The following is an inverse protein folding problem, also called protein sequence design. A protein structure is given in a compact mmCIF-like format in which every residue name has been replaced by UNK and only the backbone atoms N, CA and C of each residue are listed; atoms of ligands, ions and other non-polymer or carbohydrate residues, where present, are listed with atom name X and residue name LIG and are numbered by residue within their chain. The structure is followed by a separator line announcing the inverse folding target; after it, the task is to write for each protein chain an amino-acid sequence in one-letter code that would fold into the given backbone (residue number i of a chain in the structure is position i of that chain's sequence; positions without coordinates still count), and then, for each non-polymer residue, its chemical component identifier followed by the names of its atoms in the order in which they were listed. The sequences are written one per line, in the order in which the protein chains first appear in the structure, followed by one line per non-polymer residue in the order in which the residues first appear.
data_IF_232787860097
#
_entry.id   IF_232787860097
#
_cell.length_a   1.000
_cell.length_b   1.000
_cell.length_c   1.000
_cell.angle_alpha   90.00
_cell.angle_beta   90.00
_cell.angle_gamma   90.00
#
_symmetry.space_group_name_H-M   'P 1'
#
loop_
_entity.id
_entity.type
_entity.pdbx_description
1 polymer ?
#
# COMPACT_ATOMS: atom_id res chain seq x y z
N UNK A 1 -16.48 12.70 -9.67
CA UNK A 1 -15.14 12.41 -9.40
C UNK A 1 -14.83 10.71 -9.84
N UNK A 2 -13.52 10.58 -10.57
CA UNK A 2 -12.96 9.64 -10.45
C UNK A 2 -12.47 8.64 -9.46
N UNK A 3 -12.42 7.44 -9.19
CA UNK A 3 -11.96 6.81 -8.68
C UNK A 3 -10.82 6.62 -7.89
N UNK A 4 -9.72 7.16 -9.15
CA UNK A 4 -7.94 7.35 -8.47
C UNK A 4 -8.26 8.87 -7.90
N UNK A 5 -8.65 9.46 -8.07
CA UNK A 5 -8.63 10.84 -7.24
C UNK A 5 -9.47 10.92 -6.28
N UNK A 6 -10.45 10.04 -5.89
CA UNK A 6 -11.11 9.90 -4.41
C UNK A 6 -10.36 9.07 -3.13
N UNK A 7 -10.15 8.25 -4.32
CA UNK A 7 -8.79 7.28 -3.41
C UNK A 7 -7.46 8.52 -2.82
N UNK A 8 -7.01 9.24 -3.44
CA UNK A 8 -5.94 10.07 -3.33
C UNK A 8 -6.36 10.95 -2.45
N UNK A 9 -7.81 11.73 -2.70
CA UNK A 9 -8.01 12.48 -1.98
C UNK A 9 -8.55 12.06 -0.32
N UNK A 10 -8.78 10.46 -0.21
CA UNK A 10 -9.30 9.85 1.05
C UNK A 10 -7.73 9.80 1.87
N UNK A 11 -7.37 9.22 1.02
CA UNK A 11 -5.34 8.63 1.79
C UNK A 11 -4.60 9.34 1.90
N UNK A 12 -4.12 10.07 2.57
CA UNK A 12 -2.64 10.61 3.06
C UNK A 12 -1.73 9.97 2.22
N UNK A 13 -0.80 10.98 1.41
CA UNK A 13 0.23 10.27 0.70
C UNK A 13 1.69 11.31 0.82
N UNK A 14 2.58 10.64 0.76
CA UNK A 14 3.79 11.21 0.72
C UNK A 14 4.57 11.59 -0.94
N UNK A 15 5.57 12.36 -0.90
CA UNK A 15 6.56 12.22 -2.27
C UNK A 15 7.48 11.42 -1.91
N UNK A 16 8.66 11.43 -2.85
CA UNK A 16 9.95 10.37 -2.25
C UNK A 16 10.40 11.52 -1.04
N UNK A 17 10.49 12.65 -1.32
CA UNK A 17 11.31 13.43 -1.04
C UNK A 17 10.87 13.89 0.76
N UNK A 18 9.80 13.71 0.83
CA UNK A 18 8.62 13.57 2.33
C UNK A 18 8.22 12.69 2.90
N UNK A 19 8.69 12.27 2.87
CA UNK A 19 8.50 10.18 3.71
C UNK A 19 9.23 10.39 5.84
N UNK A 20 8.30 10.93 6.63
CA UNK A 20 9.20 10.94 7.82
C UNK A 20 10.26 9.96 8.03
N UNK A 21 11.20 10.38 8.91
CA UNK A 21 11.65 9.33 9.04
C UNK A 21 12.03 9.27 10.52
N UNK A 22 12.96 8.62 11.37
CA UNK A 22 12.56 8.43 12.73
C UNK A 22 13.86 9.84 13.24
N UNK A 23 13.67 10.35 14.47
CA UNK A 23 13.70 11.58 15.15
C UNK A 23 13.73 12.76 13.83
N UNK A 24 12.60 12.93 13.80
CA UNK A 24 12.01 14.34 12.73
C UNK A 24 12.70 13.89 11.38
N UNK A 25 13.56 13.44 11.17
CA UNK A 25 14.33 13.92 9.93
C UNK A 25 13.27 12.73 8.59
N UNK A 26 13.96 13.55 7.48
CA UNK A 26 13.32 12.57 6.34
C UNK A 26 13.94 11.42 6.14
N UNK A 27 13.51 10.53 5.07
CA UNK A 27 14.14 9.41 4.64
C UNK A 27 14.66 10.18 3.39
N UNK A 28 15.77 9.95 3.50
CA UNK A 28 16.48 9.80 1.88
C UNK A 28 15.87 8.62 0.57
N UNK A 29 16.00 9.84 -0.21
CA UNK A 29 15.33 9.17 -1.39
C UNK A 29 16.10 7.65 -2.28
N UNK A 30 17.29 7.52 -1.21
CA UNK A 30 17.98 6.22 -1.78
C UNK A 30 17.16 5.40 -1.64
N UNK A 31 17.13 5.30 0.24
CA UNK A 31 16.55 4.74 1.54
C UNK A 31 14.61 3.96 0.79
N UNK A 32 14.77 4.75 0.32
CA UNK A 32 13.29 4.63 -0.25
C UNK A 32 12.95 4.04 -1.81
N UNK A 33 13.91 4.25 -2.67
CA UNK A 33 14.41 3.63 -3.33
C UNK A 33 14.40 1.91 -3.11
N UNK A 34 15.47 1.93 -2.21
CA UNK A 34 15.32 0.43 -2.09
C UNK A 34 14.11 -0.32 -1.41
N UNK A 35 13.43 0.57 -1.09
CA UNK A 35 12.45 -0.49 -0.05
C UNK A 35 11.60 -0.40 -1.05
N UNK A 36 11.17 0.38 -2.24
CA UNK A 36 10.34 -0.04 -3.65
C UNK A 36 11.17 -1.10 -4.38
N UNK A 37 12.53 -0.89 -4.49
CA UNK A 37 12.59 -2.56 -5.75
C UNK A 37 12.56 -3.60 -4.45
N UNK A 38 12.91 -3.64 -3.61
CA UNK A 38 12.96 -4.71 -2.94
C UNK A 38 11.07 -5.35 -2.59
N UNK A 39 10.15 -4.47 -2.78
CA UNK A 39 8.74 -4.84 -2.84
C UNK A 39 8.11 -4.47 -1.43
N UNK A 40 8.82 -3.86 -0.22
CA UNK A 40 8.59 -3.70 1.15
C UNK A 40 7.36 -2.51 1.17
N UNK A 41 7.29 -1.54 0.04
CA UNK A 41 6.22 -0.84 -0.37
C UNK A 41 5.94 -0.18 -1.52
N UNK A 42 4.70 0.20 -2.14
CA UNK A 42 4.46 0.86 -3.25
C UNK A 42 4.17 2.07 -3.58
N UNK A 43 4.34 2.93 -4.49
CA UNK A 43 3.79 4.13 -4.65
C UNK A 43 2.86 3.78 -5.75
N UNK A 44 1.93 5.21 -6.27
CA UNK A 44 1.29 4.96 -7.19
C UNK A 44 1.51 6.32 -8.11
N UNK A 45 1.33 6.76 -9.01
CA UNK A 45 1.37 8.10 -10.10
C UNK A 45 0.26 8.71 -10.34
N UNK A 46 0.11 9.76 -9.77
CA UNK A 46 -0.63 11.12 -10.02
C UNK A 46 -0.27 12.19 -10.40
N UNK A 47 -0.53 12.20 -11.57
CA UNK A 47 -0.15 13.49 -12.26
C UNK A 47 0.98 13.62 -12.39
N UNK A 48 1.96 12.33 -12.58
CA UNK A 48 3.15 12.48 -13.12
C UNK A 48 4.29 12.51 -12.09
N UNK A 49 3.93 12.67 -10.83
CA UNK A 49 4.55 12.08 -9.69
C UNK A 49 4.28 10.92 -8.79
N UNK A 50 5.08 9.85 -8.69
CA UNK A 50 5.14 9.11 -7.55
C UNK A 50 4.52 9.13 -5.80
N UNK A 51 3.28 9.23 -5.53
CA UNK A 51 3.36 9.35 -4.84
C UNK A 51 2.76 7.48 -3.79
N UNK A 52 3.44 8.10 -2.34
CA UNK A 52 3.44 6.72 -0.83
C UNK A 52 2.60 6.87 -0.81
N UNK A 53 1.43 6.38 -0.64
CA UNK A 53 0.64 6.40 0.83
C UNK A 53 1.42 6.25 2.11
N UNK A 54 0.60 6.72 3.41
CA UNK A 54 1.26 6.94 4.38
C UNK A 54 0.65 5.91 5.46
N UNK A 55 -0.08 5.06 4.95
CA UNK A 55 -0.74 3.80 5.54
C UNK A 55 0.23 2.71 5.65
N UNK A 56 1.50 2.73 4.97
CA UNK A 56 2.85 1.81 4.40
C UNK A 56 3.55 1.96 5.30
N UNK A 57 3.40 3.13 6.44
CA UNK A 57 4.63 3.15 7.65
C UNK A 57 4.14 3.23 9.06
N UNK A 58 5.05 2.85 9.70
CA UNK A 58 4.98 2.74 10.99
C UNK A 58 6.51 3.48 11.26
N UNK A 59 6.35 4.70 12.06
CA UNK A 59 7.43 5.28 13.03
C UNK A 59 8.81 5.36 11.84
N UNK A 60 8.33 5.91 10.81
CA UNK A 60 9.30 6.38 9.18
C UNK A 60 9.82 5.08 9.04
N UNK A 61 9.25 3.70 9.18
CA UNK A 61 10.04 2.49 8.92
C UNK A 61 8.81 1.71 7.93
N UNK A 62 9.16 0.91 6.71
CA UNK A 62 7.87 0.45 5.98
C UNK A 62 7.43 -0.82 6.83
N UNK A 63 6.12 -1.00 7.27
CA UNK A 63 4.85 -2.35 7.70
C UNK A 63 5.62 -3.41 7.43
N UNK A 64 6.13 -4.21 7.99
CA UNK A 64 6.37 -5.63 7.48
C UNK A 64 5.17 -6.38 6.93
N UNK A 65 4.55 -6.19 7.41
CA UNK A 65 2.88 -7.01 7.04
C UNK A 65 2.48 -6.37 5.17
N UNK A 66 2.60 -4.94 5.23
CA UNK A 66 2.65 -4.82 3.56
C UNK A 66 3.38 -5.17 2.61
N UNK A 67 4.93 -5.35 2.74
CA UNK A 67 5.83 -6.23 2.23
C UNK A 67 5.11 -7.52 1.56
N UNK A 68 4.79 -8.32 2.73
CA UNK A 68 4.48 -9.73 2.61
C UNK A 68 3.04 -9.60 1.91
N UNK A 69 2.19 -8.49 1.92
CA UNK A 69 1.03 -8.24 1.01
C UNK A 69 0.97 -8.41 -0.26
N UNK A 70 2.11 -7.36 -0.69
CA UNK A 70 2.94 -7.70 -2.07
C UNK A 70 3.24 -8.21 -2.24
N UNK A 71 3.71 -9.25 -2.22
CA UNK A 71 4.33 -10.24 -2.72
C UNK A 71 3.68 -11.56 -2.61
N UNK A 72 1.97 -10.99 -2.06
CA UNK A 72 1.49 -12.09 -1.85
C UNK A 72 0.65 -11.74 -3.26
N UNK A 73 0.59 -10.48 -3.30
CA UNK A 73 -1.21 -9.82 -3.68
C UNK A 73 -0.19 -9.80 -5.77
N UNK A 74 0.79 -9.68 -6.09
CA UNK A 74 1.76 -9.13 -7.08
C UNK A 74 0.72 -8.21 -7.83
N UNK A 75 0.67 -7.07 -7.40
CA UNK A 75 0.17 -5.81 -7.84
C UNK A 75 0.73 -6.00 -9.39
N UNK A 76 0.10 -5.78 -10.83
CA UNK A 76 0.48 -5.26 -12.16
C UNK A 76 1.27 -3.62 -11.66
N UNK A 77 0.42 -2.94 -11.38
CA UNK A 77 0.87 -1.44 -11.43
C UNK A 77 0.92 -0.79 -9.95
N UNK A 78 1.03 0.34 -9.19
CA UNK A 78 0.81 0.83 -8.07
C UNK A 78 -0.48 1.53 -7.88
N UNK A 79 -1.65 1.64 -9.26
CA UNK A 79 -2.90 1.81 -8.95
C UNK A 79 -3.47 0.18 -8.25
N UNK A 80 -2.96 -0.68 -9.52
CA UNK A 80 -3.52 -2.01 -8.70
C UNK A 80 -3.34 -2.32 -7.16
N UNK A 81 -2.31 -2.41 -6.77
CA UNK A 81 -1.90 -2.10 -5.77
C UNK A 81 -3.12 -1.26 -4.68
N UNK A 82 -2.56 -0.29 -5.02
CA UNK A 82 -3.81 0.75 -4.20
C UNK A 82 -5.14 0.69 -4.12
N UNK A 83 -5.54 0.12 -5.07
CA UNK A 83 -7.16 -0.50 -5.43
C UNK A 83 -7.46 -1.76 -4.53
N UNK A 84 -6.47 -2.69 -4.17
CA UNK A 84 -6.63 -3.79 -3.74
C UNK A 84 -6.48 -3.34 -2.18
N UNK A 85 -5.76 -2.51 -1.53
CA UNK A 85 -5.56 -2.34 -0.19
C UNK A 85 -6.48 -1.21 0.56
N UNK A 86 -7.21 -0.36 -0.60
CA UNK A 86 -8.32 0.31 -0.16
C UNK A 86 -9.70 0.08 -0.46
N UNK A 87 -10.44 -1.51 -1.56
CA UNK A 87 -11.31 -2.08 -1.60
C UNK A 87 -11.64 -2.64 -0.37
N UNK A 88 -13.04 -2.69 -0.67
CA UNK A 88 -13.48 -3.90 0.48
C UNK A 88 -13.20 -5.23 0.24
N UNK A 89 -12.94 -6.38 0.63
CA UNK A 89 -12.67 -7.45 -0.07
C UNK A 89 -13.29 -8.85 0.87
N UNK A 90 -13.90 -8.96 0.17
CA UNK A 90 -14.98 -10.49 0.69
C UNK A 90 -14.20 -11.39 1.52
N UNK A 91 -13.19 -11.17 1.95
CA UNK A 91 -12.28 -12.39 2.35
C UNK A 91 -11.99 -11.72 3.87
N UNK A 92 -12.75 -10.65 3.94
CA UNK A 92 -12.39 -10.02 5.32
C UNK A 92 -13.85 -9.28 5.80
N UNK A 93 -13.76 -9.00 7.46
CA UNK A 93 -15.46 -9.09 7.74
C UNK A 93 -16.28 -8.11 7.01
N UNK A 94 -17.20 -8.09 6.62
CA UNK A 94 -18.33 -6.97 6.39
C UNK A 94 -18.04 -6.62 5.35
N UNK A 95 -17.75 -4.84 5.44
CA UNK A 95 -17.51 -4.47 4.16
C UNK A 95 -15.69 -3.31 4.36
N UNK A 96 -15.11 -4.21 4.90
CA UNK A 96 -13.77 -4.08 5.67
C UNK A 96 -12.84 -4.23 3.99
N UNK A 97 -11.85 -3.21 4.33
CA UNK A 97 -10.48 -2.94 3.37
C UNK A 97 -9.58 -3.77 4.02
N UNK A 98 -8.73 -4.08 3.22
CA UNK A 98 -6.97 -4.68 3.75
C UNK A 98 -7.11 -3.68 4.93
N UNK A 99 -6.78 -2.32 4.03
CA UNK A 99 -6.26 -1.28 4.92
C UNK A 99 -6.94 -0.98 6.34
N UNK A 100 -8.27 -0.80 6.33
CA UNK A 100 -8.81 -0.95 7.64
C UNK A 100 -8.54 -2.08 8.99
N UNK A 101 -8.10 -3.14 8.29
CA UNK A 101 -7.36 -4.47 9.28
C UNK A 101 -5.85 -4.34 9.48
N UNK A 102 -5.00 -3.87 8.28
CA UNK A 102 -3.81 -4.00 8.34
C UNK A 102 -3.25 -3.94 9.24
N UNK A 103 -3.40 -3.57 10.27
CA UNK A 103 -2.10 -3.70 11.96
C UNK A 103 -3.47 -4.78 13.02
N UNK A 104 -4.24 -5.18 12.79
CA UNK A 104 -4.99 -6.05 13.71
C UNK A 104 -5.46 -7.22 13.42
N UNK A 105 -5.61 -7.53 11.89
CA UNK A 105 -6.23 -8.90 11.35
C UNK A 105 -5.42 -9.60 10.64
N UNK A 106 -4.69 -10.85 10.56
CA UNK A 106 -4.04 -11.97 10.50
C UNK A 106 -5.05 -12.41 9.23
N UNK A 107 -6.07 -12.06 8.90
CA UNK A 107 -7.12 -12.69 7.65
C UNK A 107 -6.78 -11.96 6.60
N UNK A 108 -5.98 -10.35 6.86
CA UNK A 108 -5.33 -9.89 5.48
C UNK A 108 -3.96 -10.60 4.77
N UNK A 109 -3.66 -11.31 5.26
CA UNK A 109 -2.74 -12.36 4.46
C UNK A 109 -3.42 -13.41 3.37
N UNK A 110 -4.14 -13.63 4.27
CA UNK A 110 -5.46 -14.90 3.62
C UNK A 110 -6.17 -14.05 2.65
N UNK A 111 -6.55 -12.96 2.08
CA UNK A 111 -7.00 -12.05 1.47
C UNK A 111 -6.07 -11.89 0.54
N UNK A 112 -4.87 -11.60 0.55
CA UNK A 112 -3.67 -11.14 -0.45
C UNK A 112 -3.30 -12.91 -0.85
N UNK A 113 -3.88 -13.82 -0.54
CA UNK A 113 -3.17 -15.35 -1.17
C UNK A 113 -4.52 -15.88 -2.35
N UNK A 114 -5.92 -14.71 -1.62
CA UNK A 114 -6.78 -15.54 -2.81
C UNK A 114 -6.96 -13.95 -3.93
N UNK A 115 -6.04 -13.13 -3.94
CA UNK A 115 -6.34 -11.82 -4.99
C UNK A 115 -6.11 -12.83 -6.30
N UNK A 116 -4.82 -13.07 -6.48
CA UNK A 116 -4.78 -13.89 -8.03
C UNK A 116 -5.71 -15.13 -8.03
N UNK A 117 -6.82 -15.46 -7.38
CA UNK A 117 -7.06 -16.82 -7.42
C UNK A 117 -8.39 -16.40 -8.49
N UNK A 118 -8.85 -14.99 -7.94
CA UNK A 118 -10.24 -14.79 -8.35
C UNK A 118 -9.57 -14.23 -9.81
N UNK A 119 -8.72 -13.76 -10.11
CA UNK A 119 -8.36 -12.60 -11.51
C UNK A 119 -7.50 -14.49 -12.49
N UNK A 120 -7.34 -15.54 -11.84
CA UNK A 120 -7.47 -16.87 -12.71
C UNK A 120 -8.54 -17.54 -12.95
N UNK A 121 -9.46 -17.31 -12.77
CA UNK A 121 -10.80 -17.95 -12.38
C UNK A 121 -11.13 -17.35 -14.28
#
# INVERSE_FOLDING_TARGET
MQARERLFLEFPTFSVTTIPGPEGRLQSAATVTEWRREQSIFAFDHHGHDRYPAFQFHVGLPKPIVGRLLHLVRPENGWHAMFWFAAANAWLDGDKSPVDLLDVDPNTEEAARHANDEIND
#
